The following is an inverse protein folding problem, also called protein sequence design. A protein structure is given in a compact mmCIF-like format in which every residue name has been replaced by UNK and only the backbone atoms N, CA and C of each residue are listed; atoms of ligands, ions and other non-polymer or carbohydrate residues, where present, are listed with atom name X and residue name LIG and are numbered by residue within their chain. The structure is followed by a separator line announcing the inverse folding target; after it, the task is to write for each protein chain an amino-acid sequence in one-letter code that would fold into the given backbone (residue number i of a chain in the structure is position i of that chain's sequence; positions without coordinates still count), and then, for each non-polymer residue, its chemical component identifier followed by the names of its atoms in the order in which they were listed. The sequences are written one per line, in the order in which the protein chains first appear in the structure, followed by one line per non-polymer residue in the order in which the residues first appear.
data_IF_706253326144
#
_entry.id   IF_706253326144
#
_cell.length_a   1.000
_cell.length_b   1.000
_cell.length_c   1.000
_cell.angle_alpha   90.00
_cell.angle_beta   90.00
_cell.angle_gamma   90.00
#
_symmetry.space_group_name_H-M   'P 1'
#
loop_
_entity.id
_entity.type
_entity.pdbx_description
1 polymer ?
#
# COMPACT_ATOMS: atom_id res chain seq x y z
N UNK A 1 -2.57 -36.50 14.21
CA UNK A 1 -3.01 -35.08 13.98
C UNK A 1 -2.71 -34.16 15.02
N UNK A 2 -1.94 -33.29 14.90
CA UNK A 2 -1.07 -32.68 13.58
C UNK A 2 1.00 -32.27 14.11
N UNK A 3 1.12 -33.36 12.82
CA UNK A 3 2.88 -33.25 12.47
C UNK A 3 2.99 -31.68 11.98
N UNK A 4 3.40 -30.73 12.90
CA UNK A 4 3.89 -29.75 11.93
C UNK A 4 5.38 -29.24 12.74
N UNK A 5 6.25 -30.08 13.40
CA UNK A 5 7.45 -30.04 13.48
C UNK A 5 8.32 -31.21 12.97
N UNK A 6 8.86 -30.86 12.16
CA UNK A 6 10.26 -31.22 11.67
C UNK A 6 10.15 -31.27 9.96
N UNK A 7 10.33 -30.34 9.08
CA UNK A 7 11.31 -30.16 7.92
C UNK A 7 12.42 -29.28 8.06
N UNK A 8 13.52 -30.29 8.39
CA UNK A 8 14.97 -29.32 7.79
C UNK A 8 14.66 -29.86 6.44
N UNK A 9 14.30 -28.58 5.70
CA UNK A 9 14.59 -28.10 4.34
C UNK A 9 15.38 -27.57 4.35
N UNK A 10 16.69 -28.04 3.74
CA UNK A 10 17.58 -27.46 3.09
C UNK A 10 17.60 -26.87 1.96
N UNK A 11 17.00 -25.61 2.06
CA UNK A 11 16.51 -24.58 0.51
C UNK A 11 16.20 -23.42 1.35
N UNK A 12 17.01 -22.19 0.81
CA UNK A 12 17.28 -20.83 1.34
C UNK A 12 15.76 -20.83 1.74
N UNK A 13 15.30 -20.54 3.11
CA UNK A 13 14.29 -20.17 3.73
C UNK A 13 14.30 -18.70 3.57
N UNK A 14 13.67 -17.72 3.37
CA UNK A 14 13.75 -16.72 3.27
C UNK A 14 12.94 -16.34 4.91
N UNK A 15 12.86 -16.55 6.10
CA UNK A 15 12.02 -16.42 7.59
C UNK A 15 10.88 -15.63 6.57
N UNK A 16 9.69 -16.18 6.87
CA UNK A 16 8.22 -14.98 6.83
C UNK A 16 8.42 -14.02 6.98
N UNK A 17 9.18 -12.34 6.74
CA UNK A 17 8.85 -10.98 7.39
C UNK A 17 7.58 -10.59 7.28
N UNK A 18 7.18 -10.06 8.27
CA UNK A 18 5.77 -9.96 8.43
C UNK A 18 5.79 -8.06 9.41
N UNK A 19 4.76 -7.41 8.59
CA UNK A 19 5.11 -6.01 8.90
C UNK A 19 3.52 -5.71 9.44
N UNK A 20 3.79 -4.90 10.52
CA UNK A 20 2.41 -4.46 11.25
C UNK A 20 2.26 -2.99 11.10
N UNK A 21 1.30 -2.22 10.07
CA UNK A 21 1.52 -0.61 9.92
C UNK A 21 -0.11 -0.67 10.77
N UNK A 22 0.16 0.79 11.10
CA UNK A 22 -0.90 1.55 11.81
C UNK A 22 -0.60 3.32 11.60
N UNK A 23 -1.56 4.00 11.98
CA UNK A 23 -1.84 5.52 11.85
C UNK A 23 -1.71 5.91 13.13
N UNK A 24 -2.04 4.76 14.49
CA UNK A 24 -2.07 5.52 15.71
C UNK A 24 -1.10 5.02 16.07
N UNK A 25 0.09 5.62 16.82
CA UNK A 25 1.42 5.07 17.70
C UNK A 25 0.81 4.16 19.04
N UNK A 26 0.01 4.91 19.94
CA UNK A 26 -0.37 4.14 21.50
C UNK A 26 -0.92 2.71 20.83
N UNK A 27 -1.78 2.34 19.39
CA UNK A 27 -1.85 0.98 19.31
C UNK A 27 -0.74 0.48 18.58
N UNK A 28 0.03 1.33 17.62
CA UNK A 28 1.11 -0.25 17.41
C UNK A 28 1.78 -0.40 18.48
N UNK A 29 2.23 0.17 19.84
CA UNK A 29 2.77 -0.03 20.73
C UNK A 29 1.85 -1.26 21.15
N UNK A 30 0.72 -1.03 21.83
CA UNK A 30 -0.34 -1.94 22.18
C UNK A 30 0.02 -3.43 21.65
N UNK A 31 -0.24 -3.19 20.45
CA UNK A 31 -0.16 -4.44 19.20
C UNK A 31 1.49 -5.05 19.66
N UNK A 32 2.16 -4.28 19.44
CA UNK A 32 3.65 -4.94 19.74
C UNK A 32 3.86 -5.76 20.64
N UNK A 33 3.04 -5.23 22.50
CA UNK A 33 3.12 -5.45 23.38
C UNK A 33 2.45 -6.91 23.79
N UNK A 34 1.73 -6.73 23.14
CA UNK A 34 0.64 -7.97 23.27
C UNK A 34 1.52 -8.84 22.12
N UNK A 35 1.70 -8.45 21.16
CA UNK A 35 2.51 -10.09 20.21
C UNK A 35 3.77 -10.20 21.31
N UNK A 36 4.68 -9.59 21.82
CA UNK A 36 5.72 -10.03 22.93
C UNK A 36 4.90 -11.08 23.63
N UNK A 37 4.47 -10.16 24.29
CA UNK A 37 3.78 -11.12 25.72
C UNK A 37 3.24 -12.70 25.18
N UNK A 38 2.49 -12.84 24.23
CA UNK A 38 2.14 -14.17 23.48
C UNK A 38 3.68 -14.88 22.74
N UNK A 39 4.39 -14.08 22.58
CA UNK A 39 5.59 -15.13 21.97
C UNK A 39 6.28 -15.22 23.11
N UNK A 40 6.47 -14.82 24.47
CA UNK A 40 6.79 -15.08 25.83
C UNK A 40 6.38 -16.22 26.29
N UNK A 41 4.96 -15.98 26.30
CA UNK A 41 4.09 -17.36 26.71
C UNK A 41 4.20 -18.58 25.78
N UNK A 42 4.28 -18.43 24.78
CA UNK A 42 4.58 -19.87 23.95
C UNK A 42 5.64 -20.27 23.49
N UNK A 43 7.05 -19.41 23.88
CA UNK A 43 8.25 -20.00 24.56
C UNK A 43 7.97 -20.95 25.98
N UNK A 44 7.09 -20.76 26.74
CA UNK A 44 7.36 -21.49 27.72
C UNK A 44 5.61 -22.55 28.06
N UNK A 45 4.88 -22.92 27.03
CA UNK A 45 3.72 -23.63 27.06
C UNK A 45 4.37 -24.93 26.45
N UNK A 46 4.38 -25.71 27.08
CA UNK A 46 4.59 -27.11 27.47
C UNK A 46 6.41 -27.74 27.87
N UNK A 47 6.46 -26.24 28.54
CA UNK A 47 7.68 -26.48 29.05
C UNK A 47 7.45 -27.02 30.85
N UNK A 48 7.73 -27.82 31.39
CA UNK A 48 7.70 -28.20 33.11
C UNK A 48 8.80 -27.02 33.78
N UNK A 49 8.42 -25.76 34.17
CA UNK A 49 8.79 -25.14 35.32
C UNK A 49 8.85 -25.62 36.65
N UNK A 50 9.54 -24.96 37.40
CA UNK A 50 9.52 -24.82 38.90
C UNK A 50 8.46 -24.55 39.59
N UNK A 51 7.89 -24.19 40.70
CA UNK A 51 7.39 -23.64 41.23
C UNK A 51 8.05 -21.97 41.91
N UNK A 52 9.21 -21.81 42.33
CA UNK A 52 9.82 -21.14 42.01
C UNK A 52 9.75 -20.11 40.68
N UNK A 53 9.93 -20.44 39.59
CA UNK A 53 10.13 -19.89 38.22
C UNK A 53 8.98 -19.86 37.83
N UNK A 54 8.03 -20.45 38.15
CA UNK A 54 6.26 -19.74 37.82
C UNK A 54 5.94 -18.29 38.61
N UNK A 55 6.20 -18.23 40.34
CA UNK A 55 6.27 -17.35 41.30
C UNK A 55 7.18 -16.00 40.53
N UNK A 56 8.10 -16.39 40.40
CA UNK A 56 9.33 -15.40 39.14
C UNK A 56 8.70 -14.84 38.12
N UNK A 57 7.96 -15.49 37.81
CA UNK A 57 7.52 -14.52 36.27
C UNK A 57 6.34 -14.31 36.06
N UNK A 58 5.19 -14.76 37.18
CA UNK A 58 3.86 -14.29 37.50
C UNK A 58 4.25 -12.47 38.26
N UNK A 59 5.25 -12.66 39.05
CA UNK A 59 5.92 -11.19 39.78
C UNK A 59 6.00 -10.31 38.70
N UNK A 60 6.90 -10.85 37.76
CA UNK A 60 7.82 -10.00 36.53
C UNK A 60 6.08 -9.10 35.53
N UNK A 61 5.90 -10.11 35.50
CA UNK A 61 4.57 -9.95 34.61
C UNK A 61 3.43 -9.19 34.99
N UNK A 62 3.30 -8.95 36.52
CA UNK A 62 2.39 -7.97 37.28
C UNK A 62 3.39 -6.54 37.49
N UNK A 63 4.88 -6.58 37.54
CA UNK A 63 5.35 -5.90 37.82
C UNK A 63 5.06 -4.69 36.54
N UNK A 64 5.48 -5.59 35.44
CA UNK A 64 5.33 -5.28 33.48
C UNK A 64 4.55 -4.08 33.37
N UNK A 65 2.87 -4.93 34.25
CA UNK A 65 2.02 -4.42 33.81
C UNK A 65 1.13 -3.09 34.86
N UNK A 66 2.10 -3.28 35.84
CA UNK A 66 1.27 -1.89 37.16
C UNK A 66 2.55 -0.96 36.59
N UNK A 67 3.85 -0.81 36.11
CA UNK A 67 4.46 -0.24 35.44
C UNK A 67 3.91 0.82 34.37
N UNK A 68 2.88 0.02 33.25
CA UNK A 68 2.36 0.31 32.47
C UNK A 68 1.19 1.44 32.43
N UNK A 69 0.57 1.35 33.61
CA UNK A 69 -0.62 2.50 34.25
C UNK A 69 -0.37 3.66 34.40
N UNK A 70 1.11 3.80 34.74
CA UNK A 70 1.88 4.83 34.84
C UNK A 70 2.64 5.48 33.58
N UNK A 71 2.81 4.68 32.91
CA UNK A 71 3.17 4.77 31.18
C UNK A 71 2.73 5.36 30.35
N UNK A 72 1.28 6.19 30.42
CA UNK A 72 0.49 6.73 29.97
C UNK A 72 0.79 8.10 29.28
N UNK A 73 1.91 8.67 30.03
CA UNK A 73 3.03 9.91 29.58
C UNK A 73 3.82 9.83 29.19
N UNK A 74 4.57 8.84 28.44
CA UNK A 74 5.42 8.72 27.80
C UNK A 74 5.87 8.59 25.82
N UNK A 75 5.37 9.57 25.41
CA UNK A 75 5.67 9.88 23.58
C UNK A 75 7.07 9.72 23.40
N UNK A 76 7.79 9.95 24.26
CA UNK A 76 9.41 10.11 23.77
C UNK A 76 9.82 8.72 23.91
N UNK A 77 9.37 7.68 24.14
CA UNK A 77 10.16 5.94 24.27
C UNK A 77 9.49 5.41 22.99
N UNK A 78 8.60 5.73 22.25
CA UNK A 78 8.16 5.32 21.44
C UNK A 78 9.03 5.99 20.07
N UNK A 79 9.25 7.39 20.32
CA UNK A 79 10.06 7.71 18.81
C UNK A 79 11.44 7.00 18.73
N UNK A 80 12.54 7.09 20.09
CA UNK A 80 13.66 6.49 19.85
C UNK A 80 13.27 5.16 18.84
N UNK A 81 12.29 4.17 19.60
CA UNK A 81 12.36 2.94 19.05
C UNK A 81 11.60 2.69 17.79
N UNK A 82 11.04 3.97 16.90
CA UNK A 82 10.93 3.93 14.91
C UNK A 82 12.71 4.22 14.83
N UNK A 83 13.23 5.40 15.37
CA UNK A 83 14.33 5.74 14.96
C UNK A 83 15.55 4.89 14.77
N UNK A 84 15.66 3.72 15.56
CA UNK A 84 16.65 2.52 16.08
C UNK A 84 16.38 1.72 14.04
N UNK A 85 15.17 1.63 13.73
CA UNK A 85 14.72 0.99 12.50
C UNK A 85 15.09 2.04 11.20
N UNK A 86 16.44 1.16 10.33
CA UNK A 86 16.06 1.95 8.76
C UNK A 86 15.18 2.96 8.56
N UNK A 87 15.60 3.98 7.98
CA UNK A 87 14.88 4.99 6.68
C UNK A 87 14.72 3.95 5.60
N UNK A 88 14.82 2.56 5.67
CA UNK A 88 14.83 2.01 4.14
C UNK A 88 14.54 0.31 4.49
N UNK A 89 14.20 -0.09 3.15
CA UNK A 89 13.62 -1.37 3.12
C UNK A 89 14.78 -1.99 2.48
N UNK A 90 16.00 -1.50 2.33
CA UNK A 90 16.98 -2.38 1.56
C UNK A 90 17.63 -3.30 2.64
N UNK A 91 17.31 -4.77 2.16
CA UNK A 91 17.95 -6.17 2.96
C UNK A 91 19.45 -5.57 3.73
N UNK A 92 20.50 -4.70 3.26
CA UNK A 92 21.64 -4.98 3.90
C UNK A 92 21.48 -4.26 5.12
N UNK A 93 19.96 -3.04 5.34
CA UNK A 93 20.00 -2.49 6.54
C UNK A 93 18.80 -2.83 7.13
N UNK A 94 17.80 -3.16 6.23
CA UNK A 94 16.79 -3.93 6.85
C UNK A 94 16.71 -5.36 7.29
N UNK A 95 17.67 -6.14 8.23
CA UNK A 95 17.94 -7.09 8.54
C UNK A 95 16.82 -7.91 9.41
N UNK A 96 17.19 -9.22 9.03
CA UNK A 96 16.05 -10.51 9.67
C UNK A 96 15.39 -10.08 11.52
N UNK A 97 16.33 -9.30 11.87
CA UNK A 97 17.00 -8.91 13.44
C UNK A 97 15.31 -8.14 13.51
N UNK A 98 15.12 -6.99 12.58
CA UNK A 98 14.03 -5.96 13.03
C UNK A 98 12.79 -6.86 12.52
N UNK A 99 12.47 -8.01 12.07
CA UNK A 99 10.87 -8.54 12.11
C UNK A 99 10.68 -9.37 13.72
N UNK A 100 9.32 -9.59 13.56
CA UNK A 100 8.55 -8.66 12.59
C UNK A 100 8.44 -6.73 13.29
N UNK A 101 8.22 -6.50 12.04
CA UNK A 101 7.96 -4.63 12.22
C UNK A 101 6.59 -4.29 12.52
N UNK A 102 6.76 -3.54 13.76
CA UNK A 102 5.66 -2.80 14.16
C UNK A 102 5.95 -1.31 13.97
N UNK A 103 5.24 -0.51 12.91
CA UNK A 103 5.71 0.53 12.76
C UNK A 103 4.67 1.62 12.38
N UNK A 104 4.80 2.85 12.46
CA UNK A 104 3.65 4.14 12.00
C UNK A 104 3.61 3.76 10.41
N UNK A 105 2.17 4.51 10.08
CA UNK A 105 2.17 5.20 8.57
C UNK A 105 3.23 6.08 8.15
N UNK A 106 3.94 6.97 9.24
CA UNK A 106 4.84 8.08 8.84
C UNK A 106 6.46 7.20 8.81
N UNK A 107 6.44 6.25 9.79
CA UNK A 107 8.01 5.50 9.12
C UNK A 107 7.70 4.85 8.11
N UNK A 108 6.65 3.96 7.92
CA UNK A 108 6.21 3.47 6.60
C UNK A 108 6.71 4.56 5.62
N UNK A 109 6.57 5.62 5.46
CA UNK A 109 6.38 6.79 4.15
C UNK A 109 8.34 6.75 4.31
N UNK A 110 8.59 6.99 4.93
CA UNK A 110 10.03 7.34 5.27
C UNK A 110 10.99 6.41 4.97
N UNK A 111 10.72 5.30 5.14
CA UNK A 111 11.29 4.40 4.76
C UNK A 111 11.03 3.67 3.12
N UNK A 112 10.18 4.05 2.40
CA UNK A 112 9.92 3.94 1.32
C UNK A 112 10.48 4.96 0.41
N UNK A 113 10.48 6.04 1.09
CA UNK A 113 11.24 7.69 0.70
C UNK A 113 12.73 6.97 0.48
N UNK A 114 13.13 6.69 1.46
CA UNK A 114 14.93 6.42 1.44
C UNK A 114 15.40 4.72 1.04
N UNK A 115 14.46 4.19 0.36
CA UNK A 115 14.46 3.05 -0.32
C UNK A 115 14.78 3.30 -1.78
N UNK A 116 13.77 4.38 -2.42
CA UNK A 116 13.46 5.02 -3.50
C UNK A 116 14.52 5.94 -3.89
N UNK A 117 14.97 6.56 -2.48
CA UNK A 117 15.75 7.53 -3.29
C UNK A 117 15.52 8.84 -3.06
N UNK A 118 14.15 8.91 -2.85
CA UNK A 118 13.08 10.37 -2.83
C UNK A 118 13.59 11.25 -1.60
N UNK A 119 14.06 12.30 -1.90
CA UNK A 119 14.15 13.53 -0.64
C UNK A 119 13.18 14.64 -0.28
N UNK A 120 13.02 14.57 0.57
CA UNK A 120 11.93 15.81 0.87
C UNK A 120 12.05 16.87 0.24
N UNK A 121 13.47 17.64 -0.28
CA UNK A 121 13.62 18.41 -0.41
C UNK A 121 12.98 18.19 -2.07
N UNK A 122 13.14 16.96 -2.97
CA UNK A 122 12.26 16.43 -4.22
C UNK A 122 10.67 16.57 -4.25
N UNK A 123 10.04 16.61 -2.66
CA UNK A 123 8.92 16.69 -2.02
C UNK A 123 8.23 18.28 -1.98
N UNK A 124 9.16 19.31 -1.81
CA UNK A 124 9.01 20.29 -1.49
C UNK A 124 9.23 21.13 -2.79
N UNK A 125 10.04 20.54 -4.06
CA UNK A 125 10.87 21.23 -4.73
C UNK A 125 9.36 20.93 -6.12
N UNK A 126 8.75 19.47 -5.72
CA UNK A 126 7.31 19.36 -6.58
C UNK A 126 6.11 20.14 -6.05
N UNK A 127 6.05 20.12 -4.51
CA UNK A 127 5.49 21.00 -4.02
C UNK A 127 5.46 22.78 -4.63
N UNK A 128 6.61 23.13 -4.61
CA UNK A 128 7.20 24.44 -5.13
C UNK A 128 6.51 24.81 -6.47
N UNK A 129 7.15 23.72 -7.57
CA UNK A 129 6.64 23.82 -8.97
C UNK A 129 5.11 23.42 -8.85
N UNK A 130 4.32 23.14 -8.03
CA UNK A 130 3.00 22.75 -7.92
C UNK A 130 2.32 24.14 -7.81
N UNK A 131 2.77 24.72 -6.76
CA UNK A 131 2.63 26.16 -6.66
C UNK A 131 2.70 27.47 -7.44
N UNK A 132 4.07 27.39 -7.89
CA UNK A 132 4.75 28.62 -9.36
C UNK A 132 4.07 28.84 -10.71
N UNK A 133 3.09 27.26 -10.96
CA UNK A 133 2.69 27.24 -12.26
C UNK A 133 1.18 27.36 -12.45
N UNK A 134 0.93 28.78 -11.17
CA UNK A 134 0.03 29.50 -11.76
C UNK A 134 0.06 30.57 -12.81
N UNK A 135 -0.43 30.38 -14.22
CA UNK A 135 -0.67 31.30 -14.95
C UNK A 135 -1.71 32.02 -14.70
N UNK A 136 -1.79 33.79 -14.73
CA UNK A 136 -2.21 34.46 -14.83
C UNK A 136 -3.18 34.62 -15.20
N UNK A 137 -4.47 33.77 -14.10
CA UNK A 137 -5.77 34.29 -14.45
C UNK A 137 -6.75 33.75 -13.11
N UNK A 138 -6.90 34.91 -12.33
CA UNK A 138 -8.39 34.47 -11.51
C UNK A 138 -8.22 34.35 -9.97
N UNK A 139 -8.89 35.60 -9.50
CA UNK A 139 -8.63 35.69 -7.98
C UNK A 139 -9.76 34.71 -7.14
N UNK A 140 -9.18 34.14 -6.26
CA UNK A 140 -9.94 34.69 -4.92
C UNK A 140 -11.48 33.50 -4.81
N UNK A 141 -11.20 32.45 -4.15
CA UNK A 141 -11.87 32.46 -2.45
C UNK A 141 -11.48 31.41 -1.96
N UNK A 142 -11.16 31.34 -0.38
CA UNK A 142 -11.73 30.48 0.16
C UNK A 142 -12.12 29.51 0.09
N UNK A 143 -11.36 28.10 0.34
CA UNK A 143 -11.71 26.85 0.86
C UNK A 143 -10.42 25.84 1.07
N UNK A 144 -10.21 25.33 2.15
CA UNK A 144 -9.46 24.11 1.93
C UNK A 144 -9.56 22.89 0.90
N UNK A 145 -8.96 22.67 0.46
CA UNK A 145 -8.80 21.11 0.46
C UNK A 145 -7.59 20.18 0.84
N UNK A 146 -7.69 19.74 1.99
CA UNK A 146 -7.58 17.78 1.69
C UNK A 146 -6.27 17.47 0.90
N UNK A 147 -5.34 17.14 1.84
CA UNK A 147 -4.61 15.67 1.32
C UNK A 147 -5.07 15.09 0.10
N UNK A 148 -3.90 13.90 -0.51
CA UNK A 148 -4.48 13.38 -2.06
C UNK A 148 -4.36 14.16 -3.38
N UNK A 149 -3.35 13.60 -3.95
CA UNK A 149 -3.26 13.95 -5.40
C UNK A 149 -1.54 14.56 -5.81
N UNK A 150 -0.89 14.11 -5.13
CA UNK A 150 0.18 13.94 -5.96
C UNK A 150 -0.17 13.12 -7.76
N UNK A 151 -0.84 13.79 -8.26
CA UNK A 151 -0.57 12.67 -9.35
C UNK A 151 0.43 12.90 -10.58
N UNK A 152 1.41 11.90 -11.03
CA UNK A 152 2.11 12.36 -11.54
C UNK A 152 1.72 13.31 -12.92
N UNK A 153 1.70 13.86 -13.05
CA UNK A 153 1.60 14.86 -14.47
C UNK A 153 0.82 14.05 -15.90
N UNK A 154 1.45 12.66 -16.19
CA UNK A 154 1.10 12.08 -17.04
C UNK A 154 0.46 10.81 -16.62
N UNK A 155 -0.12 10.89 -15.60
CA UNK A 155 -0.94 9.55 -14.42
C UNK A 155 -2.53 10.30 -14.99
N UNK A 156 -3.47 9.09 -15.74
CA UNK A 156 -4.25 9.19 -15.79
C UNK A 156 -5.83 8.43 -14.88
N UNK A 157 -6.15 9.15 -14.03
CA UNK A 157 -6.92 8.73 -13.45
C UNK A 157 -8.43 9.19 -13.76
N UNK A 158 -9.54 8.50 -13.63
CA UNK A 158 -10.83 8.79 -14.49
C UNK A 158 -11.23 10.09 -14.71
N UNK A 159 -10.96 11.15 -13.68
CA UNK A 159 -11.07 12.18 -13.83
C UNK A 159 -10.75 13.22 -14.91
N UNK A 160 -9.17 13.00 -15.17
CA UNK A 160 -8.07 13.21 -16.04
C UNK A 160 -8.79 11.93 -17.75
N UNK A 161 -9.11 11.25 -17.64
CA UNK A 161 -9.82 10.55 -18.63
C UNK A 161 -10.69 11.09 -19.16
N UNK A 162 -11.55 11.42 -18.09
CA UNK A 162 -13.19 11.99 -18.53
C UNK A 162 -13.25 13.28 -19.16
N UNK A 163 -12.11 14.05 -18.87
CA UNK A 163 -11.75 15.68 -19.05
C UNK A 163 -11.20 15.76 -20.54
N UNK A 164 -10.17 15.03 -20.45
CA UNK A 164 -9.17 14.88 -21.35
C UNK A 164 -9.56 14.32 -22.42
N UNK A 165 -9.48 12.84 -22.50
CA UNK A 165 -9.83 11.88 -23.40
C UNK A 165 -10.97 11.48 -23.65
N UNK A 166 -12.10 11.63 -23.22
CA UNK A 166 -13.64 11.53 -22.97
C UNK A 166 -14.53 12.17 -24.03
N UNK A 167 -14.11 13.54 -24.53
CA UNK A 167 -14.54 14.39 -25.19
C UNK A 167 -14.03 13.66 -26.73
N UNK A 168 -13.31 13.19 -26.99
CA UNK A 168 -12.51 12.86 -28.23
C UNK A 168 -12.74 11.51 -28.74
N UNK A 169 -13.37 10.67 -27.60
CA UNK A 169 -13.39 9.25 -27.92
C UNK A 169 -15.16 9.22 -28.33
N UNK A 170 -15.77 9.10 -27.64
CA UNK A 170 -17.10 9.24 -27.87
C UNK A 170 -18.31 9.65 -26.93
N UNK A 171 -19.48 10.32 -27.70
CA UNK A 171 -20.52 11.44 -26.67
C UNK A 171 -21.98 9.84 -26.54
N UNK A 172 -21.52 8.38 -26.96
CA UNK A 172 -22.58 8.18 -26.79
C UNK A 172 -23.16 6.77 -25.88
N UNK A 173 -21.95 6.50 -26.01
CA UNK A 173 -21.60 5.42 -24.78
C UNK A 173 -21.57 6.23 -22.77
N UNK A 174 -21.75 5.64 -21.74
CA UNK A 174 -21.65 6.53 -20.56
C UNK A 174 -19.86 6.04 -20.35
N UNK A 175 -19.75 6.81 -19.70
CA UNK A 175 -18.38 7.35 -19.79
C UNK A 175 -17.51 6.36 -18.71
N UNK A 176 -18.18 6.62 -17.48
CA UNK A 176 -17.55 5.76 -16.54
C UNK A 176 -17.63 4.01 -16.66
N UNK A 177 -18.91 3.40 -17.61
CA UNK A 177 -18.80 1.82 -17.73
C UNK A 177 -18.29 1.91 -18.86
N UNK A 178 -17.86 2.54 -19.97
CA UNK A 178 -16.38 2.20 -20.99
C UNK A 178 -15.15 1.94 -20.21
N UNK A 179 -14.80 2.99 -19.10
CA UNK A 179 -13.74 2.88 -18.66
C UNK A 179 -13.81 2.19 -17.74
N UNK A 180 -14.77 0.99 -16.65
CA UNK A 180 -14.46 0.31 -16.05
C UNK A 180 -14.53 -1.25 -16.95
N UNK A 181 -15.02 -1.08 -18.59
CA UNK A 181 -14.65 -1.79 -19.37
C UNK A 181 -12.91 -2.40 -19.69
N UNK A 182 -12.22 -1.42 -19.92
CA UNK A 182 -11.03 -1.22 -20.18
C UNK A 182 -10.21 -1.72 -19.10
N UNK A 183 -10.46 -1.71 -18.28
CA UNK A 183 -10.01 -2.57 -16.65
C UNK A 183 -10.07 -4.15 -17.60
N UNK A 184 -11.48 -4.51 -18.01
CA UNK A 184 -11.45 -6.02 -18.16
C UNK A 184 -10.36 -6.47 -19.13
N UNK A 185 -10.65 -5.11 -20.34
CA UNK A 185 -9.75 -5.97 -21.85
C UNK A 185 -7.85 -5.72 -21.46
N UNK A 186 -7.86 -4.53 -20.11
CA UNK A 186 -6.43 -5.10 -19.74
C UNK A 186 -6.26 -6.39 -18.36
N UNK A 187 -7.52 -6.48 -18.09
CA UNK A 187 -7.12 -7.72 -17.40
C UNK A 187 -6.72 -7.43 -15.61
N UNK A 188 -6.80 -8.09 -15.43
CA UNK A 188 -6.31 -8.52 -13.71
C UNK A 188 -4.31 -8.76 -13.47
N UNK A 189 -3.90 -10.09 -14.32
CA UNK A 189 -2.64 -10.79 -14.44
C UNK A 189 -1.53 -9.57 -15.02
N UNK A 190 -0.02 -9.77 -14.36
CA UNK A 190 0.52 -8.49 -14.80
C UNK A 190 1.38 -9.24 -15.97
N UNK A 191 1.47 -10.63 -15.82
CA UNK A 191 2.06 -11.55 -16.95
C UNK A 191 1.39 -11.80 -18.49
N UNK A 192 -0.10 -11.54 -18.42
CA UNK A 192 -0.80 -11.71 -19.56
C UNK A 192 -0.38 -10.13 -20.00
N UNK A 193 -0.69 -10.43 -21.49
CA UNK A 193 -0.96 -8.97 -22.44
C UNK A 193 -2.26 -8.52 -22.72
N UNK A 194 -2.41 -7.67 -22.93
CA UNK A 194 -4.32 -6.82 -22.93
C UNK A 194 -5.26 -8.12 -23.78
N UNK A 195 -6.00 -8.40 -23.20
CA UNK A 195 -6.82 -9.16 -23.87
C UNK A 195 -7.25 -8.80 -25.01
N UNK A 196 -7.03 -9.73 -26.31
CA UNK A 196 -7.48 -10.08 -27.42
C UNK A 196 -9.06 -9.42 -27.93
N UNK A 197 -9.11 -9.06 -29.25
CA UNK A 197 -10.26 -8.81 -29.83
C UNK A 197 -11.23 -9.70 -28.98
N UNK A 198 -10.72 -10.84 -30.13
CA UNK A 198 -11.42 -11.94 -30.11
C UNK A 198 -11.88 -12.84 -28.69
N UNK A 199 -10.83 -12.76 -27.87
CA UNK A 199 -11.04 -13.31 -26.44
C UNK A 199 -11.79 -12.09 -25.48
N UNK A 200 -11.95 -10.83 -26.42
CA UNK A 200 -12.56 -9.69 -25.41
C UNK A 200 -14.01 -9.85 -25.90
N UNK A 201 -14.65 -10.25 -27.47
CA UNK A 201 -15.73 -10.54 -27.52
C UNK A 201 -16.11 -11.85 -26.97
N UNK A 202 -15.27 -12.82 -26.20
CA UNK A 202 -15.70 -14.20 -26.23
C UNK A 202 -16.09 -14.15 -24.64
N UNK A 203 -16.04 -12.76 -23.79
CA UNK A 203 -15.96 -12.84 -22.11
C UNK A 203 -17.56 -13.44 -22.09
N UNK A 204 -17.78 -14.14 -20.77
CA UNK A 204 -18.84 -14.08 -20.05
C UNK A 204 -19.46 -13.20 -20.02
N UNK A 205 -20.73 -13.38 -21.06
CA UNK A 205 -21.96 -11.99 -20.57
C UNK A 205 -22.54 -12.31 -19.36
N UNK A 206 -22.57 -13.39 -18.44
CA UNK A 206 -23.36 -13.77 -17.35
C UNK A 206 -22.15 -12.56 -16.30
N UNK A 207 -21.33 -12.85 -16.70
CA UNK A 207 -20.16 -11.91 -15.57
C UNK A 207 -20.08 -10.24 -16.14
N UNK A 208 -20.20 -10.17 -17.44
CA UNK A 208 -19.82 -9.21 -17.66
C UNK A 208 -20.97 -8.50 -19.34
N UNK A 209 -21.85 -8.07 -18.36
CA UNK A 209 -23.59 -7.64 -19.34
C UNK A 209 -22.89 -6.52 -20.41
N UNK A 210 -22.39 -5.21 -20.22
CA UNK A 210 -22.59 -3.73 -20.39
C UNK A 210 -23.12 -3.92 -21.84
N UNK A 211 -21.69 -4.39 -22.08
CA UNK A 211 -21.44 -3.98 -23.50
C UNK A 211 -21.85 -4.91 -24.45
N UNK A 212 -22.67 -6.45 -24.09
CA UNK A 212 -22.24 -7.56 -24.81
C UNK A 212 -23.09 -7.26 -26.17
N UNK A 213 -23.28 -6.37 -26.89
CA UNK A 213 -23.62 -5.99 -28.30
C UNK A 213 -22.86 -5.23 -29.30
N UNK A 214 -22.13 -4.34 -28.08
CA UNK A 214 -20.95 -3.48 -28.30
C UNK A 214 -19.55 -3.52 -28.34
N UNK A 215 -19.27 -4.81 -28.08
CA UNK A 215 -17.98 -4.90 -27.88
C UNK A 215 -17.07 -4.71 -28.98
N UNK A 216 -17.35 -4.86 -30.00
CA UNK A 216 -16.17 -4.64 -31.32
C UNK A 216 -16.10 -2.95 -30.81
N UNK A 217 -17.20 -2.07 -31.00
CA UNK A 217 -17.02 -0.66 -30.66
C UNK A 217 -16.04 -0.46 -29.18
N UNK A 218 -16.55 -1.13 -28.09
CA UNK A 218 -15.37 -0.83 -26.85
C UNK A 218 -14.12 -1.03 -27.33
N UNK A 219 -13.71 -1.78 -28.12
CA UNK A 219 -12.40 -2.56 -28.02
C UNK A 219 -11.67 -1.05 -29.50
N UNK A 220 -12.49 -0.61 -30.18
CA UNK A 220 -12.06 0.52 -30.78
C UNK A 220 -11.70 1.32 -30.20
N UNK A 221 -12.51 1.97 -29.37
CA UNK A 221 -12.16 3.50 -28.21
C UNK A 221 -11.37 2.76 -27.86
N UNK A 222 -11.07 1.61 -27.07
CA UNK A 222 -9.88 1.26 -26.47
C UNK A 222 -8.61 1.55 -26.76
N UNK A 223 -8.41 1.05 -28.41
CA UNK A 223 -7.22 0.87 -28.93
C UNK A 223 -7.06 2.51 -29.47
N UNK A 224 -8.42 3.25 -29.69
CA UNK A 224 -8.05 4.84 -29.96
C UNK A 224 -7.54 5.51 -28.81
N UNK A 225 -8.22 5.10 -27.36
CA UNK A 225 -7.27 5.82 -26.09
C UNK A 225 -6.25 5.27 -26.00
N UNK A 226 -5.71 4.43 -26.47
CA UNK A 226 -4.37 3.81 -25.73
C UNK A 226 -3.20 4.43 -26.85
N UNK A 227 -3.96 4.84 -28.12
CA UNK A 227 -2.84 5.49 -28.90
C UNK A 227 -2.63 7.12 -28.54
N UNK A 228 -3.98 7.58 -28.23
CA UNK A 228 -4.10 8.84 -27.48
C UNK A 228 -2.64 9.05 -26.27
N UNK A 229 -3.25 7.97 -25.40
CA UNK A 229 -2.56 8.38 -24.56
C UNK A 229 -0.97 7.64 -24.82
N UNK A 230 -0.42 6.94 -25.66
CA UNK A 230 0.76 6.82 -26.04
C UNK A 230 1.43 8.10 -26.46
N UNK A 231 0.57 8.81 -27.37
CA UNK A 231 1.26 10.13 -28.04
C UNK A 231 1.30 11.40 -27.08
N UNK A 232 0.73 11.10 -26.01
CA UNK A 232 1.03 12.29 -24.65
C UNK A 232 1.92 11.56 -23.84
N UNK A 233 2.97 10.52 -24.35
CA UNK A 233 3.04 9.65 -22.52
C UNK A 233 2.57 9.43 -21.34
N UNK A 234 1.47 9.45 -21.52
CA UNK A 234 0.48 9.07 -20.42
C UNK A 234 0.41 7.98 -19.80
N UNK A 235 -0.23 7.19 -18.60
CA UNK A 235 0.03 6.41 -18.06
C UNK A 235 -1.10 6.11 -17.45
N UNK A 236 -2.37 5.13 -16.88
CA UNK A 236 -3.43 4.79 -16.13
C UNK A 236 -3.08 4.00 -15.25
N UNK A 237 -4.04 4.03 -13.63
CA UNK A 237 -4.14 3.12 -12.83
C UNK A 237 -4.37 1.48 -13.48
N UNK A 238 -4.30 1.58 -14.80
CA UNK A 238 -4.98 0.00 -15.06
C UNK A 238 -3.28 -0.86 -15.97
N UNK A 239 -2.67 0.57 -16.51
CA UNK A 239 -1.43 0.25 -16.97
C UNK A 239 -0.66 -0.04 -16.35
N UNK A 240 0.33 -1.33 -16.38
CA UNK A 240 1.18 -1.77 -15.95
C UNK A 240 2.54 -1.67 -16.19
#
# INVERSE_FOLDING_TARGET
MASYLNSKDNNGNFDKRQIFITVSSIFRYKVKKNFNMMLESAVHAGKTMSMKQLYEYQRKKKEKESAFATVLHEELNEVEDLNNIPDTFNHLQLTDKYFPLFITFDKFSKMLQGTFGISDHDLIIQKKFNADSIDPCIKNNSQRPSFINTADKNFVNYNTFRKRYWPSLDEKFDCELVYSEFSIIKGTNPEVDFLSREDYRDISIKRYPAFRYNRDQIYDLFQQYEKMKAQNCDYDSMDR
#
